data_IF_220231436255
#
_entry.id   IF_220231436255
#
_cell.length_a   1.000
_cell.length_b   1.000
_cell.length_c   1.000
_cell.angle_alpha   90.00
_cell.angle_beta   90.00
_cell.angle_gamma   90.00
#
_symmetry.space_group_name_H-M   'P 1'
#
loop_
_entity.id
_entity.type
_entity.pdbx_description
1 polymer ?
#
# COMPACT_ATOMS: atom_id res chain seq x y z
N UNK A 1 6.98 10.11 -6.50
CA UNK A 1 6.30 10.22 -6.38
C UNK A 1 5.29 9.18 -5.34
N UNK A 2 4.94 8.03 -5.48
CA UNK A 2 4.00 7.14 -5.08
C UNK A 2 4.78 7.00 -3.58
N UNK A 3 5.85 6.64 -3.05
CA UNK A 3 6.78 6.29 -2.38
C UNK A 3 6.74 7.30 -1.01
N UNK A 4 6.81 8.67 -1.61
CA UNK A 4 6.60 9.59 -0.91
C UNK A 4 4.88 9.49 -0.32
N UNK A 5 4.12 9.30 -1.29
CA UNK A 5 2.90 9.66 -0.66
C UNK A 5 2.41 8.72 0.27
N UNK A 6 3.21 7.34 0.28
CA UNK A 6 2.78 6.48 1.08
C UNK A 6 3.26 6.35 2.52
N UNK A 7 4.48 7.86 2.33
CA UNK A 7 5.41 7.82 3.58
C UNK A 7 4.29 9.21 3.82
N UNK A 8 4.18 9.81 3.69
CA UNK A 8 2.94 10.95 4.28
C UNK A 8 1.62 10.12 4.67
N UNK A 9 0.85 9.17 4.07
CA UNK A 9 -0.05 8.77 4.46
C UNK A 9 -0.40 7.80 6.18
N UNK A 10 1.20 7.52 5.96
CA UNK A 10 2.00 6.58 6.87
C UNK A 10 1.87 7.67 7.98
N UNK A 11 2.73 8.84 8.09
CA UNK A 11 2.81 9.54 9.29
C UNK A 11 1.23 10.33 9.86
N UNK A 12 0.49 10.45 8.27
CA UNK A 12 -0.99 11.21 9.15
C UNK A 12 -1.47 10.08 9.90
N UNK A 13 -1.60 8.49 9.66
CA UNK A 13 -2.16 7.43 10.05
C UNK A 13 -1.16 7.71 11.79
N UNK A 14 0.08 7.44 11.85
CA UNK A 14 0.79 7.59 13.09
C UNK A 14 0.42 8.93 13.82
N UNK A 15 -0.18 10.05 13.40
CA UNK A 15 -0.55 11.39 14.67
C UNK A 15 -1.69 10.94 14.75
N UNK A 16 -2.68 10.08 14.16
CA UNK A 16 -3.74 9.96 15.25
C UNK A 16 -4.35 8.94 15.57
N UNK A 17 -3.99 7.47 15.39
CA UNK A 17 -3.39 6.52 15.79
C UNK A 17 -2.05 5.66 16.15
N UNK A 18 -2.28 4.70 17.01
CA UNK A 18 -0.79 4.08 17.16
C UNK A 18 -0.38 3.10 16.03
N UNK A 19 -0.12 3.00 15.00
CA UNK A 19 0.42 2.57 13.83
C UNK A 19 1.75 1.82 14.37
N UNK A 20 1.48 0.18 13.77
CA UNK A 20 2.53 -0.98 14.05
C UNK A 20 4.04 0.03 12.49
N UNK A 21 4.81 -0.18 12.80
CA UNK A 21 5.78 -0.08 12.16
C UNK A 21 5.84 -0.77 10.81
N UNK A 22 5.06 -1.92 10.95
CA UNK A 22 4.99 -3.38 10.14
C UNK A 22 4.42 -2.76 8.68
N UNK A 23 3.10 -2.06 8.94
CA UNK A 23 2.26 -1.54 7.95
C UNK A 23 3.19 -0.38 6.96
N UNK A 24 4.36 0.44 7.53
CA UNK A 24 4.88 0.58 6.50
C UNK A 24 5.43 0.18 5.55
N UNK A 25 6.14 -1.11 5.94
CA UNK A 25 7.15 -1.91 5.64
C UNK A 25 6.03 -2.73 4.18
N UNK A 26 5.06 -2.96 4.73
CA UNK A 26 4.25 -3.83 3.80
C UNK A 26 4.16 -2.58 2.68
N UNK A 27 3.11 -1.40 3.14
CA UNK A 27 2.74 -0.70 2.15
C UNK A 27 4.47 -0.10 1.02
N UNK A 28 5.63 -0.05 1.87
CA UNK A 28 6.66 0.10 1.15
C UNK A 28 6.79 -0.97 0.23
N UNK A 29 7.30 -2.14 0.54
CA UNK A 29 7.42 -3.50 -0.30
C UNK A 29 6.24 -3.56 -1.62
N UNK A 30 4.98 -3.23 -1.47
CA UNK A 30 3.82 -3.19 -1.95
C UNK A 30 4.57 -2.08 -3.17
N UNK A 31 5.06 -0.75 -3.17
CA UNK A 31 4.82 -0.09 -3.77
C UNK A 31 6.11 0.05 -4.98
N UNK A 32 7.34 -0.78 -4.15
CA UNK A 32 8.65 -1.79 -4.90
C UNK A 32 7.98 -2.46 -5.54
N UNK A 33 7.25 -3.36 -5.30
CA UNK A 33 7.13 -4.48 -6.63
C UNK A 33 6.10 -4.10 -7.56
N UNK A 34 5.22 -3.51 -6.94
CA UNK A 34 4.52 -2.53 -8.25
C UNK A 34 5.00 -1.91 -9.39
N UNK A 35 6.18 -0.82 -9.11
CA UNK A 35 6.93 -0.16 -9.74
C UNK A 35 8.18 -0.88 -10.38
N UNK A 36 8.58 -1.98 -9.51
CA UNK A 36 10.00 -2.49 -9.96
C UNK A 36 9.46 -3.52 -12.00
N UNK A 37 8.29 -3.98 -11.29
CA UNK A 37 7.27 -4.87 -11.86
C UNK A 37 7.06 -3.83 -13.58
N UNK A 38 6.42 -2.77 -13.29
CA UNK A 38 6.05 -2.14 -14.39
C UNK A 38 6.98 -1.35 -15.15
N UNK A 39 7.65 -1.20 -14.54
CA UNK A 39 9.36 -0.43 -15.35
C UNK A 39 9.95 -1.68 -16.02
N UNK A 40 10.04 -2.71 -15.15
CA UNK A 40 10.95 -4.06 -15.90
C UNK A 40 10.23 -4.62 -16.95
N UNK A 41 8.93 -4.25 -17.59
CA UNK A 41 8.04 -4.61 -18.21
C UNK A 41 8.06 -3.71 -19.49
N UNK A 42 8.32 -1.93 -18.68
CA UNK A 42 8.54 -0.87 -19.66
C UNK A 42 10.07 -0.77 -20.80
N UNK A 43 10.86 -1.52 -20.04
CA UNK A 43 12.47 -1.57 -20.44
C UNK A 43 12.54 -2.97 -21.22
N UNK A 44 11.75 -3.63 -21.17
CA UNK A 44 11.94 -4.97 -21.88
C UNK A 44 12.57 -5.73 -21.23
N UNK A 45 12.47 -5.90 -20.19
CA UNK A 45 13.51 -7.42 -19.44
C UNK A 45 12.53 -8.15 -19.09
N UNK A 46 11.50 -7.77 -18.82
CA UNK A 46 10.62 -8.81 -18.90
C UNK A 46 8.88 -8.62 -19.87
N UNK A 47 8.05 -9.95 -20.94
CA UNK A 47 6.94 -9.19 -21.28
C UNK A 47 6.29 -8.46 -20.93
N UNK A 48 5.83 -6.78 -21.57
CA UNK A 48 5.09 -6.08 -20.96
C UNK A 48 3.89 -6.47 -20.06
N UNK A 49 2.50 -7.57 -20.82
CA UNK A 49 1.87 -8.40 -20.07
C UNK A 49 2.50 -9.12 -18.80
N UNK A 50 3.70 -9.58 -18.48
CA UNK A 50 4.03 -9.67 -16.90
C UNK A 50 4.51 -8.52 -15.98
N UNK A 51 5.33 -7.73 -16.99
CA UNK A 51 5.24 -6.48 -16.06
C UNK A 51 3.51 -5.99 -15.39
N UNK A 52 2.90 -5.96 -16.44
CA UNK A 52 1.61 -5.49 -16.17
C UNK A 52 1.02 -6.12 -15.00
N UNK A 53 0.88 -7.42 -14.92
CA UNK A 53 0.35 -8.30 -13.74
C UNK A 53 1.05 -8.24 -12.65
N UNK A 54 2.51 -8.07 -12.93
CA UNK A 54 3.31 -7.66 -11.43
C UNK A 54 2.76 -6.80 -10.54
N UNK A 55 2.67 -5.47 -11.90
CA UNK A 55 2.24 -4.36 -11.18
C UNK A 55 0.87 -4.19 -10.54
N UNK A 56 0.36 -5.02 -11.22
CA UNK A 56 -1.07 -4.83 -10.45
C UNK A 56 -1.61 -6.19 -8.93
N UNK A 57 -0.61 -7.36 -9.32
CA UNK A 57 -0.19 -7.89 -7.52
C UNK A 57 0.17 -6.77 -6.47
N UNK A 58 1.14 -6.08 -7.23
CA UNK A 58 1.75 -4.81 -5.96
C UNK A 58 0.74 -3.91 -5.38
N UNK A 59 -0.21 -3.72 -6.51
CA UNK A 59 -1.12 -2.87 -6.32
C UNK A 59 -2.19 -3.47 -5.04
N UNK A 60 -2.67 -4.16 -5.82
CA UNK A 60 -4.09 -5.43 -4.98
C UNK A 60 -3.41 -5.90 -3.60
N UNK A 61 -2.30 -5.64 -3.87
CA UNK A 61 -1.54 -6.15 -2.14
C UNK A 61 -1.87 -4.61 -1.13
N UNK A 62 -1.48 -3.51 -1.94
CA UNK A 62 -1.32 -1.99 -1.08
C UNK A 62 -2.99 -2.04 -0.66
N UNK A 63 -3.99 -2.19 -1.97
CA UNK A 63 -5.36 -1.93 -1.34
C UNK A 63 -5.51 -3.12 -0.29
N UNK A 64 -5.16 -4.08 -0.23
CA UNK A 64 -5.61 -5.44 1.32
C UNK A 64 -4.82 -4.87 1.88
N UNK A 65 -3.89 -4.44 2.21
CA UNK A 65 -2.62 -4.06 3.48
C UNK A 65 -3.96 -2.68 4.05
N UNK A 66 -4.73 -1.80 3.32
CA UNK A 66 -4.78 -0.53 3.32
C UNK A 66 -6.90 -1.09 4.28
N UNK A 67 -7.24 -1.42 3.04
CA UNK A 67 -8.60 -1.79 4.09
C UNK A 67 -9.16 -3.52 4.27
N UNK A 68 -8.24 -4.29 4.42
CA UNK A 68 -8.36 -5.29 4.84
C UNK A 68 -7.39 -5.57 5.92
N UNK A 69 -6.16 -5.28 6.16
CA UNK A 69 -4.91 -5.59 6.71
C UNK A 69 -5.25 -4.93 8.16
N UNK A 70 -3.99 -4.26 8.81
CA UNK A 70 -3.93 -3.92 9.61
C UNK A 70 -4.11 -2.70 10.07
N UNK A 71 -4.01 -1.92 8.92
CA UNK A 71 -4.56 -0.59 8.89
C UNK A 71 -6.12 -0.07 9.10
N UNK A 72 -6.86 -1.25 8.48
CA UNK A 72 -8.47 -0.67 8.92
C UNK A 72 -8.81 -1.27 10.23
N UNK A 73 -8.34 -2.40 11.23
CA UNK A 73 -8.01 -2.55 12.36
C UNK A 73 -8.40 -1.58 13.05
N UNK A 74 -6.89 -0.93 13.11
CA UNK A 74 -6.66 0.47 14.04
C UNK A 74 -7.48 1.58 13.51
N UNK A 75 -7.67 1.40 12.28
CA UNK A 75 -8.58 2.76 11.72
C UNK A 75 -10.43 2.20 12.64
N UNK A 76 -10.15 1.34 12.64
CA UNK A 76 -11.96 1.08 12.82
C UNK A 76 -12.45 0.93 14.02
N UNK A 77 -11.15 0.37 14.87
CA UNK A 77 -11.24 0.69 16.70
C UNK A 77 -11.19 2.06 17.34
N UNK A 78 -10.61 2.89 16.50
CA UNK A 78 -10.58 4.82 16.73
C UNK A 78 -11.73 5.39 16.37
N UNK A 79 -12.39 4.57 15.64
CA UNK A 79 -13.86 5.69 15.24
C UNK A 79 -15.02 5.91 15.79
N UNK A 80 -15.44 7.23 15.97
CA UNK A 80 -16.22 7.90 16.39
C UNK A 80 -17.38 6.73 16.07
N UNK A 81 -18.37 6.49 17.07
CA UNK A 81 -19.55 5.73 16.57
C UNK A 81 -20.57 6.24 16.14
N UNK A 82 -20.25 7.85 15.08
CA UNK A 82 -21.13 8.06 14.41
C UNK A 82 -20.91 8.04 12.61
N UNK A 83 -19.76 7.22 12.40
CA UNK A 83 -19.59 6.76 11.03
C UNK A 83 -20.07 5.51 10.75
N UNK A 84 -21.42 5.36 9.69
CA UNK A 84 -21.63 4.01 9.30
C UNK A 84 -21.02 3.04 8.41
N UNK A 85 -20.70 1.70 8.91
CA UNK A 85 -19.91 1.12 8.17
C UNK A 85 -20.85 0.18 6.88
#
# INVERSE_FOLDING_TARGET
>A
TVPLLMVEFYLILRAITNVSQGIFWRLMIGTVVMLVGGYAGEIGYISATLGFIIGMLGWAYILYEIFAGEARKVAADEAPASVPI
#
